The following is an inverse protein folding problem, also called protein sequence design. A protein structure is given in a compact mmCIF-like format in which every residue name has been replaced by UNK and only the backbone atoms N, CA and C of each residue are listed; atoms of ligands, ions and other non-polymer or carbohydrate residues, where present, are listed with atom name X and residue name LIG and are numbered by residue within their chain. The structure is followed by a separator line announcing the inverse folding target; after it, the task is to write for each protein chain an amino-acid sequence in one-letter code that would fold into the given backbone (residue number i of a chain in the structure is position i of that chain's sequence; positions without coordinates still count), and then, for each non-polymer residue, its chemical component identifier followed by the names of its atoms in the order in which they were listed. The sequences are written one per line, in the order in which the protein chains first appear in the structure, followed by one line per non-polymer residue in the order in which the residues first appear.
data_IF_266829870819
#
_entry.id   IF_266829870819
#
_cell.length_a   1.000
_cell.length_b   1.000
_cell.length_c   1.000
_cell.angle_alpha   90.00
_cell.angle_beta   90.00
_cell.angle_gamma   90.00
#
_symmetry.space_group_name_H-M   'P 1'
#
loop_
_entity.id
_entity.type
_entity.pdbx_description
1 polymer ?
#
# COMPACT_ATOMS: atom_id res chain seq x y z
N UNK A 1 -38.80 9.44 -21.89
CA UNK A 1 -39.49 9.46 -20.78
C UNK A 1 -38.27 9.03 -19.42
N UNK A 2 -38.29 9.84 -18.91
CA UNK A 2 -36.62 9.25 -17.79
C UNK A 2 -37.47 8.19 -16.83
N UNK A 3 -36.21 7.48 -16.68
CA UNK A 3 -36.45 6.62 -15.41
C UNK A 3 -35.35 5.51 -14.85
N UNK A 4 -33.79 5.93 -14.93
CA UNK A 4 -32.39 4.94 -15.10
C UNK A 4 -31.73 5.86 -14.00
N UNK A 5 -31.31 5.33 -12.89
CA UNK A 5 -30.06 5.90 -12.17
C UNK A 5 -30.72 6.62 -10.89
N UNK A 6 -31.76 6.07 -10.23
CA UNK A 6 -31.22 5.82 -8.96
C UNK A 6 -29.98 5.57 -7.88
N UNK A 7 -29.25 6.51 -8.11
CA UNK A 7 -27.64 6.21 -7.90
C UNK A 7 -27.88 6.14 -6.10
N UNK A 8 -28.05 4.87 -5.73
CA UNK A 8 -28.10 4.68 -4.35
C UNK A 8 -26.39 4.74 -3.93
N UNK A 9 -26.13 5.87 -3.26
CA UNK A 9 -24.88 6.59 -2.14
C UNK A 9 -24.97 5.98 -1.32
N UNK A 10 -24.96 4.44 -0.84
CA UNK A 10 -24.16 3.61 0.43
C UNK A 10 -23.37 4.60 1.05
N UNK A 11 -23.75 5.64 1.54
CA UNK A 11 -22.78 6.52 2.68
C UNK A 11 -22.71 5.17 3.68
N UNK A 12 -21.15 4.77 3.78
CA UNK A 12 -21.42 3.99 4.96
C UNK A 12 -21.41 5.28 6.20
N UNK A 13 -22.05 4.57 7.50
CA UNK A 13 -22.25 5.25 8.48
C UNK A 13 -21.16 5.86 8.97
N UNK A 14 -21.44 7.09 8.93
CA UNK A 14 -20.29 8.15 9.74
C UNK A 14 -19.50 6.91 11.27
N UNK A 15 -20.64 6.10 11.86
CA UNK A 15 -20.31 5.30 13.07
C UNK A 15 -19.44 4.40 12.77
N UNK A 16 -19.70 3.65 11.28
CA UNK A 16 -18.63 2.61 10.94
C UNK A 16 -17.41 2.89 10.46
N UNK A 17 -17.18 4.44 9.94
CA UNK A 17 -15.83 4.60 9.86
C UNK A 17 -14.88 4.80 10.86
N UNK A 18 -15.54 5.56 11.96
CA UNK A 18 -15.32 5.71 13.12
C UNK A 18 -14.60 4.47 13.85
N UNK A 19 -15.35 3.28 14.00
CA UNK A 19 -14.94 1.74 14.62
C UNK A 19 -14.02 1.27 13.80
N UNK A 20 -14.00 1.68 12.00
CA UNK A 20 -12.90 0.75 11.72
C UNK A 20 -11.49 2.09 12.35
N UNK A 21 -11.56 2.96 12.57
CA UNK A 21 -10.11 4.21 13.08
C UNK A 21 -9.95 3.34 13.92
N UNK A 22 -11.00 3.46 15.03
CA UNK A 22 -10.54 3.14 16.90
C UNK A 22 -10.02 1.76 16.87
N UNK A 23 -10.71 0.89 15.82
CA UNK A 23 -9.79 -0.65 15.84
C UNK A 23 -8.51 -0.73 14.57
N UNK A 24 -8.47 0.16 14.11
CA UNK A 24 -7.19 0.38 13.49
C UNK A 24 -6.14 0.91 14.27
N UNK A 25 -6.31 1.61 15.36
CA UNK A 25 -5.66 2.20 16.07
C UNK A 25 -5.04 1.34 17.33
N UNK A 26 -6.10 0.52 18.02
CA UNK A 26 -6.04 -0.27 19.13
C UNK A 26 -4.92 -1.62 18.17
N UNK A 27 -5.28 -1.80 17.17
CA UNK A 27 -4.04 -3.16 16.60
C UNK A 27 -3.30 -2.68 16.22
N UNK A 28 -2.72 -0.84 15.55
CA UNK A 28 -1.06 -0.74 15.81
C UNK A 28 -0.54 -0.73 17.23
N UNK A 29 -1.45 -0.36 18.10
CA UNK A 29 -1.13 0.21 19.66
C UNK A 29 -0.42 -1.19 19.90
N UNK A 30 -1.06 -2.30 19.48
CA UNK A 30 -0.98 -3.41 20.39
C UNK A 30 0.23 -4.20 19.98
N UNK A 31 0.37 -4.05 18.18
CA UNK A 31 1.19 -3.99 17.66
C UNK A 31 2.52 -3.78 18.41
N UNK A 32 2.72 -2.15 18.25
CA UNK A 32 3.59 -1.87 18.95
C UNK A 32 4.16 -2.33 20.21
N UNK A 33 3.34 -2.33 20.97
CA UNK A 33 3.68 -3.22 22.42
C UNK A 33 4.23 -4.46 22.01
N UNK A 34 3.79 -5.05 21.46
CA UNK A 34 4.42 -7.05 21.08
C UNK A 34 5.83 -6.24 20.72
N UNK A 35 5.96 -5.28 19.44
CA UNK A 35 7.35 -5.27 18.90
C UNK A 35 8.36 -4.81 20.27
N UNK A 36 7.81 -3.98 20.72
CA UNK A 36 8.54 -3.33 22.01
C UNK A 36 9.18 -4.21 23.30
N UNK A 37 8.10 -5.27 23.74
CA UNK A 37 8.47 -6.19 24.31
C UNK A 37 9.38 -7.51 24.08
N UNK A 38 9.21 -7.66 22.63
CA UNK A 38 9.75 -8.48 21.82
C UNK A 38 11.38 -8.29 21.88
N UNK A 39 11.80 -6.66 21.38
CA UNK A 39 12.63 -6.30 21.67
C UNK A 39 13.52 -6.10 22.58
N UNK A 40 12.81 -5.77 23.94
CA UNK A 40 13.12 -5.87 25.37
C UNK A 40 14.07 -7.50 26.06
N UNK A 41 12.70 -8.10 25.75
CA UNK A 41 12.96 -9.60 26.43
C UNK A 41 14.60 -10.14 25.28
N UNK A 42 14.58 -9.83 24.14
CA UNK A 42 15.63 -10.16 22.95
C UNK A 42 16.61 -9.81 23.32
N UNK A 43 16.74 -8.46 24.02
CA UNK A 43 18.04 -7.65 24.15
C UNK A 43 18.68 -8.11 25.26
N UNK A 44 17.44 -8.05 26.18
CA UNK A 44 18.06 -8.14 27.43
C UNK A 44 18.93 -9.49 27.89
N UNK A 45 18.50 -10.23 26.51
CA UNK A 45 18.98 -12.10 26.87
C UNK A 45 20.04 -11.91 25.93
N UNK A 46 20.24 -11.38 25.21
CA UNK A 46 21.45 -11.13 24.13
C UNK A 46 22.60 -10.64 24.04
N UNK A 47 22.44 -9.25 24.56
CA UNK A 47 23.31 -8.46 23.87
C UNK A 47 24.60 -7.88 25.41
N UNK A 48 23.47 -8.10 26.98
CA UNK A 48 24.51 -8.41 27.86
C UNK A 48 25.24 -9.21 27.98
N UNK A 49 24.80 -10.32 27.70
CA UNK A 49 25.39 -12.11 27.62
C UNK A 49 26.90 -11.90 26.52
N UNK A 50 26.57 -11.52 24.91
CA UNK A 50 27.70 -11.24 24.30
C UNK A 50 28.32 -10.12 24.07
N UNK A 51 28.02 -8.85 24.70
CA UNK A 51 28.53 -7.88 24.59
C UNK A 51 29.38 -6.99 25.75
N UNK A 52 28.50 -7.74 26.95
CA UNK A 52 28.62 -6.89 28.24
C UNK A 52 27.66 -5.56 28.31
N UNK A 53 27.16 -5.44 27.39
CA UNK A 53 26.29 -4.13 27.16
C UNK A 53 25.36 -4.14 28.56
N UNK A 54 24.81 -2.98 29.15
CA UNK A 54 23.61 -3.00 29.94
C UNK A 54 21.97 -2.96 29.18
N UNK A 55 21.39 -3.50 30.28
CA UNK A 55 20.29 -3.79 29.56
C UNK A 55 19.43 -2.85 29.62
N UNK A 56 18.35 -2.80 28.62
CA UNK A 56 17.41 -1.94 28.10
C UNK A 56 15.97 -2.20 28.84
N UNK A 57 16.01 -0.98 29.22
CA UNK A 57 14.41 -0.43 29.79
C UNK A 57 13.30 -0.66 28.90
N UNK A 58 11.90 -0.60 29.12
CA UNK A 58 11.25 -0.63 28.04
C UNK A 58 11.11 0.50 27.51
N UNK A 59 11.41 2.18 27.95
CA UNK A 59 10.95 3.56 27.40
C UNK A 59 12.54 3.25 26.73
N UNK A 60 13.56 2.89 26.69
CA UNK A 60 15.00 3.01 25.97
C UNK A 60 14.43 1.79 24.35
N UNK A 61 13.52 0.73 24.92
CA UNK A 61 13.62 -0.30 23.38
C UNK A 61 12.31 0.38 23.07
N UNK A 62 11.55 1.02 23.45
CA UNK A 62 10.49 1.96 22.56
C UNK A 62 11.11 3.15 21.72
N UNK A 63 12.48 3.64 21.98
CA UNK A 63 12.55 5.09 22.21
C UNK A 63 14.34 4.35 20.84
N UNK A 64 14.78 3.22 20.52
CA UNK A 64 15.41 2.74 19.78
C UNK A 64 14.76 2.61 18.64
N UNK A 65 13.41 1.68 18.89
CA UNK A 65 12.34 1.33 18.02
C UNK A 65 11.73 2.80 17.36
N UNK A 66 10.91 3.76 17.48
CA UNK A 66 11.14 4.94 16.99
C UNK A 66 12.33 5.74 16.59
N UNK A 67 13.71 5.49 17.33
CA UNK A 67 14.53 6.10 16.01
C UNK A 67 14.67 5.21 14.94
N UNK A 68 14.46 4.04 15.05
CA UNK A 68 14.82 3.38 13.59
C UNK A 68 13.58 3.26 12.82
N UNK A 69 12.69 3.75 13.41
CA UNK A 69 10.99 3.69 12.23
C UNK A 69 11.60 6.15 11.79
N UNK A 70 12.44 6.14 12.30
CA UNK A 70 12.47 7.77 12.03
C UNK A 70 13.73 7.32 10.68
N UNK A 71 14.71 6.65 10.87
CA UNK A 71 15.87 6.92 9.92
C UNK A 71 15.26 5.05 8.89
N UNK A 72 14.65 4.60 9.37
CA UNK A 72 14.32 3.48 8.28
C UNK A 72 13.02 3.59 7.57
N UNK A 73 11.97 4.37 8.60
CA UNK A 73 10.46 4.55 7.79
C UNK A 73 10.43 5.83 7.43
N UNK A 74 11.72 6.84 7.41
CA UNK A 74 11.59 8.59 6.66
C UNK A 74 11.01 8.39 5.17
N UNK A 75 11.10 7.30 4.18
CA UNK A 75 10.83 7.28 2.95
C UNK A 75 10.11 6.03 2.48
N UNK A 76 8.54 6.00 2.76
CA UNK A 76 7.89 5.05 2.09
C UNK A 76 6.53 4.56 2.83
N UNK A 77 5.84 5.69 2.14
CA UNK A 77 4.06 4.91 1.35
C UNK A 77 2.91 5.10 2.62
N UNK A 78 2.89 6.79 3.05
CA UNK A 78 1.43 6.94 2.95
C UNK A 78 0.43 7.70 1.94
N UNK A 79 0.73 7.32 0.73
CA UNK A 79 0.16 7.77 -0.27
C UNK A 79 -1.54 7.69 0.16
N UNK A 80 -2.37 8.40 0.90
CA UNK A 80 -4.17 8.28 0.62
C UNK A 80 -4.18 9.77 0.09
N UNK A 81 -4.96 8.76 -1.26
CA UNK A 81 -6.14 9.36 -2.10
C UNK A 81 -6.67 10.31 -1.89
N UNK A 82 -7.12 11.19 -2.86
CA UNK A 82 -7.74 12.18 -2.49
C UNK A 82 -8.31 13.12 -1.61
N UNK A 83 -8.36 14.99 -1.64
CA UNK A 83 -8.43 15.43 -3.60
C UNK A 83 -7.61 17.36 -2.98
N UNK A 84 -7.85 17.82 -3.91
CA UNK A 84 -7.84 19.55 -4.08
C UNK A 84 -6.55 19.70 -3.86
N UNK A 85 -6.56 20.50 -5.11
CA UNK A 85 -5.86 21.85 -5.61
C UNK A 85 -4.76 21.88 -4.47
N UNK A 86 -2.93 22.48 -5.29
CA UNK A 86 -2.38 22.92 -5.60
C UNK A 86 -0.90 22.92 -5.48
N UNK A 87 -0.52 22.77 -6.90
CA UNK A 87 1.16 23.22 -7.22
C UNK A 87 1.37 23.53 -6.68
N UNK A 88 2.90 22.29 -5.91
CA UNK A 88 4.38 23.08 -5.80
C UNK A 88 5.19 22.23 -6.56
N UNK A 89 6.00 22.70 -7.71
CA UNK A 89 7.01 21.73 -8.38
C UNK A 89 7.87 21.36 -7.01
N UNK A 90 8.53 19.96 -7.53
CA UNK A 90 9.32 18.81 -6.96
C UNK A 90 9.46 18.07 -7.46
N UNK A 91 10.54 17.79 -8.63
CA UNK A 91 11.32 16.90 -9.41
C UNK A 91 11.31 15.72 -8.78
N UNK A 92 10.65 15.15 -9.26
CA UNK A 92 10.80 13.65 -8.96
C UNK A 92 10.58 12.40 -10.17
N UNK A 93 11.77 12.48 -10.67
CA UNK A 93 11.23 11.47 -12.16
C UNK A 93 10.88 9.78 -12.00
N UNK A 94 10.65 9.81 -10.81
CA UNK A 94 9.99 8.45 -10.57
C UNK A 94 8.67 8.30 -10.82
N UNK A 95 8.37 9.78 -11.22
CA UNK A 95 6.84 9.95 -11.24
C UNK A 95 6.83 9.52 -12.70
N UNK A 96 7.39 10.48 -13.53
CA UNK A 96 6.90 9.98 -14.73
C UNK A 96 6.79 8.51 -15.49
N UNK A 97 7.67 7.83 -15.23
CA UNK A 97 7.07 6.32 -14.82
C UNK A 97 6.10 5.63 -14.92
N UNK A 98 5.51 6.41 -13.70
CA UNK A 98 4.22 6.01 -13.46
C UNK A 98 3.26 6.54 -14.09
N UNK A 99 3.17 7.87 -14.86
CA UNK A 99 2.35 8.33 -15.52
C UNK A 99 1.89 7.54 -16.61
N UNK A 100 3.29 7.14 -17.13
CA UNK A 100 2.81 6.18 -18.57
C UNK A 100 2.33 4.64 -18.13
N UNK A 101 1.88 4.79 -17.23
CA UNK A 101 1.14 3.15 -16.89
C UNK A 101 -0.06 3.56 -16.87
N UNK A 102 -0.42 4.35 -16.45
CA UNK A 102 -2.09 5.15 -16.66
C UNK A 102 -3.07 5.36 -17.70
N UNK A 103 -1.69 5.47 -18.52
CA UNK A 103 -2.45 4.94 -20.53
C UNK A 103 -2.36 3.50 -21.16
N UNK A 104 -1.38 2.94 -20.19
CA UNK A 104 -1.40 1.45 -20.62
C UNK A 104 -2.81 0.88 -20.50
N UNK A 105 -3.36 1.15 -19.65
CA UNK A 105 -4.66 0.40 -19.54
C UNK A 105 -5.88 1.34 -20.54
N UNK A 106 -5.92 2.00 -21.13
CA UNK A 106 -6.75 2.38 -21.72
C UNK A 106 -6.16 2.01 -23.02
N UNK A 107 -4.86 2.02 -23.65
CA UNK A 107 -4.35 1.38 -24.62
C UNK A 107 -4.59 -0.16 -25.09
N UNK A 108 -4.34 -1.35 -23.75
CA UNK A 108 -5.09 -2.60 -23.85
C UNK A 108 -6.49 -2.34 -24.06
N UNK A 109 -7.17 -1.63 -23.51
CA UNK A 109 -8.89 -1.77 -24.18
C UNK A 109 -9.48 -1.37 -24.99
N UNK A 110 -8.29 -0.40 -25.58
CA UNK A 110 -8.88 0.01 -27.29
C UNK A 110 -8.06 -0.92 -28.74
N UNK A 111 -6.78 -0.72 -28.35
CA UNK A 111 -6.10 -1.40 -29.49
C UNK A 111 -5.32 -2.87 -28.85
N UNK A 112 -5.60 -3.51 -27.57
CA UNK A 112 -5.04 -4.70 -27.06
C UNK A 112 -6.27 -5.72 -27.59
N UNK A 113 -7.39 -5.63 -27.79
CA UNK A 113 -8.48 -6.17 -27.91
C UNK A 113 -8.83 -6.45 -29.20
N UNK A 114 -8.75 -5.39 -29.77
CA UNK A 114 -8.00 -5.66 -31.51
C UNK A 114 -6.93 -6.83 -32.06
N UNK A 115 -6.27 -6.52 -31.38
CA UNK A 115 -4.76 -7.50 -31.94
C UNK A 115 -5.25 -8.55 -31.12
N UNK A 116 -5.96 -8.98 -30.28
CA UNK A 116 -5.95 -10.49 -30.09
C UNK A 116 -6.94 -11.56 -30.26
N UNK A 117 -8.09 -10.59 -31.03
CA UNK A 117 -9.11 -11.17 -31.96
C UNK A 117 -8.26 -11.60 -33.28
N UNK A 118 -7.84 -10.45 -33.31
CA UNK A 118 -6.41 -10.64 -34.96
C UNK A 118 -5.92 -12.44 -34.90
N UNK A 119 -5.44 -12.23 -33.43
CA UNK A 119 -4.17 -13.51 -33.30
C UNK A 119 -5.21 -14.53 -33.30
N UNK A 120 -6.45 -14.88 -32.49
CA UNK A 120 -7.66 -16.28 -32.27
C UNK A 120 -7.73 -16.28 -33.76
N UNK A 121 -8.51 -15.49 -34.80
CA UNK A 121 -8.66 -15.45 -36.38
C UNK A 121 -7.26 -16.26 -36.76
N UNK A 122 -6.56 -15.81 -36.15
CA UNK A 122 -5.01 -16.78 -36.99
C UNK A 122 -4.57 -18.68 -36.20
N UNK A 123 -4.98 -18.25 -35.37
CA UNK A 123 -5.15 -19.63 -34.90
C UNK A 123 -6.04 -20.43 -34.85
N UNK A 124 -7.51 -20.36 -35.85
CA UNK A 124 -8.55 -20.61 -36.05
C UNK A 124 -8.18 -21.07 -37.30
N UNK A 125 -7.59 -20.37 -38.21
CA UNK A 125 -7.45 -20.52 -39.43
C UNK A 125 -6.42 -21.52 -39.80
N UNK A 126 -5.39 -21.13 -39.08
CA UNK A 126 -4.15 -22.43 -39.03
C UNK A 126 -5.06 -24.01 -38.55
N UNK A 127 -5.93 -24.02 -37.82
CA UNK A 127 -6.46 -24.85 -37.68
C UNK A 127 -7.79 -25.93 -38.71
N UNK A 128 -7.99 -24.76 -39.54
CA UNK A 128 -9.08 -25.30 -40.42
C UNK A 128 -8.05 -25.70 -41.68
N UNK A 129 -6.87 -25.59 -41.58
CA UNK A 129 -5.85 -25.76 -42.84
C UNK A 129 -5.42 -26.65 -42.93
N UNK A 130 -5.51 -27.51 -41.84
CA UNK A 130 -3.98 -28.94 -41.55
C UNK A 130 -5.40 -30.26 -40.97
N UNK A 131 -6.81 -29.78 -41.51
CA UNK A 131 -7.70 -31.25 -41.82
C UNK A 131 -8.02 -31.21 -43.06
#
# INVERSE_FOLDING_TARGET
MSNYFKHKMRGKSPGEMIGMIIFGALFIIGLAILFGFGIMWLWNWLMPMIFGLPTLTYWEAVGIFILSKILLGGCGGFGEKDKSSKKSKCHNDTKAEFSKWKHYDDFWKEEGNKAYEDYLNRLTHNDTTND
#
